data_IF_085023351172
#
_entry.id   IF_085023351172
#
_cell.length_a   1.000
_cell.length_b   1.000
_cell.length_c   1.000
_cell.angle_alpha   90.00
_cell.angle_beta   90.00
_cell.angle_gamma   90.00
#
_symmetry.space_group_name_H-M   'P 1'
#
loop_
_entity.id
_entity.type
_entity.pdbx_description
1 polymer ?
#
# COMPACT_ATOMS: atom_id res chain seq x y z
N UNK A 1 -11.25 6.80 -14.61
CA UNK A 1 -9.85 6.36 -13.65
C UNK A 1 -10.25 5.21 -13.64
N UNK A 2 -9.21 4.58 -12.71
CA UNK A 2 -9.38 3.26 -12.29
C UNK A 2 -8.33 3.14 -11.01
N UNK A 3 -8.95 2.58 -10.34
CA UNK A 3 -8.46 2.15 -8.59
C UNK A 3 -8.06 0.84 -8.67
N UNK A 4 -6.42 0.57 -9.20
CA UNK A 4 -5.63 -0.66 -9.19
C UNK A 4 -5.77 -1.06 -7.43
N UNK A 5 -7.10 -1.37 -6.68
CA UNK A 5 -6.86 -1.94 -4.73
C UNK A 5 -7.80 -3.14 -4.67
N UNK A 6 -7.67 -3.90 -4.46
CA UNK A 6 -8.52 -5.05 -3.54
C UNK A 6 -9.27 -4.50 -2.29
N UNK A 7 -8.38 -3.08 -1.96
CA UNK A 7 -8.94 -2.51 -0.23
C UNK A 7 -10.51 -1.56 -0.49
N UNK A 8 -11.00 -2.81 0.63
CA UNK A 8 -12.66 -2.05 0.71
C UNK A 8 -12.46 -0.65 1.25
N UNK A 9 -11.77 -0.12 2.02
CA UNK A 9 -10.92 1.14 2.62
C UNK A 9 -10.94 1.82 1.59
N UNK A 10 -9.94 1.72 0.56
CA UNK A 10 -9.30 2.46 0.05
C UNK A 10 -10.38 3.11 -1.44
N UNK A 11 -11.36 2.21 -1.74
CA UNK A 11 -12.67 2.41 -2.35
C UNK A 11 -13.25 3.30 -2.00
N UNK A 12 -13.85 3.16 -0.40
CA UNK A 12 -14.26 4.29 0.33
C UNK A 12 -13.89 5.65 0.21
N UNK A 13 -12.47 5.28 0.75
CA UNK A 13 -11.62 7.28 0.94
C UNK A 13 -12.05 7.55 -0.43
N UNK A 14 -11.24 6.67 -1.58
CA UNK A 14 -11.52 7.80 -2.94
C UNK A 14 -12.75 8.20 -3.28
N UNK A 15 -13.87 7.43 -2.97
CA UNK A 15 -15.46 7.41 -3.39
C UNK A 15 -15.94 8.66 -2.72
N UNK A 16 -15.22 8.97 -1.58
CA UNK A 16 -15.86 10.11 -0.77
C UNK A 16 -15.05 11.34 -1.00
N UNK A 17 -14.23 11.78 -2.36
CA UNK A 17 -14.08 12.30 -2.82
C UNK A 17 -14.97 13.08 -3.84
N UNK A 18 -15.78 12.04 -4.03
CA UNK A 18 -17.03 12.15 -5.17
C UNK A 18 -16.56 12.04 -6.78
N UNK A 19 -15.32 11.52 -6.56
CA UNK A 19 -15.05 10.58 -7.77
C UNK A 19 -15.71 9.63 -8.16
N UNK A 20 -15.62 9.16 -9.74
CA UNK A 20 -16.24 8.53 -10.03
C UNK A 20 -15.45 7.54 -10.86
N UNK A 21 -14.72 6.23 -10.57
CA UNK A 21 -13.83 4.91 -10.87
C UNK A 21 -14.27 3.48 -11.18
N UNK A 22 -13.49 3.00 -11.80
CA UNK A 22 -13.88 1.72 -11.88
C UNK A 22 -12.53 0.61 -10.59
N UNK A 23 -12.96 -0.10 -10.18
CA UNK A 23 -11.92 -1.19 -9.50
C UNK A 23 -11.54 -2.03 -10.42
N UNK A 24 -10.11 -2.21 -10.10
CA UNK A 24 -9.11 -3.34 -10.77
C UNK A 24 -8.60 -4.30 -9.45
N UNK A 25 -8.53 -5.03 -9.52
CA UNK A 25 -7.59 -5.56 -8.28
C UNK A 25 -6.34 -6.67 -9.11
N UNK A 26 -5.21 -5.67 -9.09
CA UNK A 26 -3.92 -6.45 -9.40
C UNK A 26 -3.64 -7.70 -9.49
N UNK A 27 -2.25 -8.60 -9.43
CA UNK A 27 -1.53 -9.12 -9.40
C UNK A 27 -0.30 -9.13 -9.40
N UNK A 28 0.48 -8.54 -8.01
CA UNK A 28 2.05 -8.56 -8.41
C UNK A 28 2.37 -9.41 -7.47
N UNK A 29 3.41 -9.97 -7.25
CA UNK A 29 4.94 -9.98 -6.06
C UNK A 29 5.34 -9.61 -5.07
N UNK A 30 4.63 -9.56 -4.17
CA UNK A 30 4.62 -8.05 -2.85
C UNK A 30 5.81 -8.84 -2.18
N UNK A 31 6.52 -9.90 -2.58
CA UNK A 31 7.96 -10.20 -1.75
C UNK A 31 8.50 -8.44 -1.56
N UNK A 32 9.64 -8.41 -0.33
CA UNK A 32 10.00 -7.25 0.07
C UNK A 32 12.03 -8.07 -0.77
N UNK A 33 11.98 -6.81 -1.09
CA UNK A 33 13.91 -7.06 -1.65
C UNK A 33 15.05 -6.52 -0.86
N UNK A 34 15.95 -7.17 -0.84
CA UNK A 34 16.82 -7.29 -0.14
C UNK A 34 17.22 -5.94 -0.19
N UNK A 35 17.56 -5.28 1.46
CA UNK A 35 18.05 -3.49 1.51
C UNK A 35 16.93 -2.59 0.94
N UNK A 36 15.72 -3.29 0.62
CA UNK A 36 14.43 -2.19 0.50
C UNK A 36 13.87 -1.84 1.76
N UNK A 37 14.10 0.08 1.93
CA UNK A 37 13.35 0.44 2.86
C UNK A 37 11.58 0.35 3.00
N UNK A 38 11.22 0.45 4.22
CA UNK A 38 9.97 0.68 4.33
C UNK A 38 9.09 1.52 3.31
N UNK A 39 9.73 3.07 3.18
CA UNK A 39 9.18 3.51 2.05
C UNK A 39 9.33 3.27 0.97
N UNK A 40 10.53 2.66 0.56
CA UNK A 40 10.67 2.56 -0.98
C UNK A 40 9.85 1.21 -1.28
N UNK A 41 9.99 0.16 -0.41
CA UNK A 41 9.08 -0.92 -0.45
C UNK A 41 7.51 -0.47 -1.02
N UNK A 42 6.90 0.58 0.20
CA UNK A 42 5.44 0.80 -0.11
C UNK A 42 5.28 1.59 -1.37
N UNK A 43 6.13 2.22 -2.01
CA UNK A 43 6.41 3.15 -3.19
C UNK A 43 6.38 2.03 -4.30
N UNK A 44 7.38 1.10 -4.69
CA UNK A 44 7.20 0.06 -5.48
C UNK A 44 5.80 -0.82 -5.41
N UNK A 45 5.69 -1.15 -4.47
CA UNK A 45 4.62 -2.16 -4.34
C UNK A 45 3.05 -1.19 -4.75
N UNK A 46 2.93 -0.04 -4.64
CA UNK A 46 1.95 0.82 -5.09
C UNK A 46 2.20 1.50 -7.40
N UNK A 47 3.70 1.44 -7.26
CA UNK A 47 3.71 1.40 -8.48
C UNK A 47 3.79 0.17 -9.29
N UNK A 48 4.32 -0.85 -8.96
CA UNK A 48 3.84 -2.14 -9.22
C UNK A 48 2.29 -2.66 -9.89
N UNK A 49 1.36 -2.10 -8.48
CA UNK A 49 -0.16 -2.08 -9.05
C UNK A 49 -0.40 -1.37 -10.10
N UNK A 50 -0.13 -0.14 -9.61
CA UNK A 50 -0.63 0.65 -11.09
C UNK A 50 -0.05 0.04 -12.29
N UNK A 51 0.98 -0.32 -12.53
CA UNK A 51 1.42 -1.02 -13.80
C UNK A 51 0.98 -2.29 -14.10
N UNK A 52 0.66 -2.64 -13.25
CA UNK A 52 -0.06 -4.68 -13.94
C UNK A 52 -1.46 -3.64 -14.11
N UNK A 53 -2.07 -2.60 -14.72
CA UNK A 53 -3.61 -2.55 -14.99
C UNK A 53 -2.79 -1.84 -16.60
N UNK A 54 -3.22 -2.26 -17.38
CA UNK A 54 -3.38 -1.67 -18.76
C UNK A 54 -4.59 -1.41 -19.28
N UNK A 55 -4.93 0.21 -18.96
CA UNK A 55 -6.17 0.95 -19.07
C UNK A 55 -5.55 2.43 -19.41
N UNK A 56 -6.06 2.65 -20.60
CA UNK A 56 -6.03 4.28 -21.26
C UNK A 56 -6.76 5.16 -20.09
N UNK A 57 -5.98 6.11 -18.83
CA UNK A 57 -6.32 7.04 -18.60
C UNK A 57 -5.78 7.01 -16.90
N UNK A 58 -6.44 7.77 -15.95
CA UNK A 58 -5.86 7.87 -14.45
C UNK A 58 -5.78 6.31 -14.10
N UNK A 59 -4.53 6.03 -13.71
CA UNK A 59 -5.05 4.64 -12.76
C UNK A 59 -3.94 5.33 -11.03
N UNK A 60 -5.01 4.76 -10.14
CA UNK A 60 -4.43 5.31 -8.95
C UNK A 60 -4.11 3.72 -8.14
N UNK A 61 -2.82 3.92 -7.62
CA UNK A 61 -2.65 2.40 -6.35
C UNK A 61 -2.11 3.00 -5.42
N UNK A 62 -2.34 1.89 -4.46
CA UNK A 62 -1.57 2.00 -2.84
C UNK A 62 -1.35 0.76 -2.35
N UNK A 63 -0.48 1.16 -1.74
CA UNK A 63 -0.06 -0.15 -0.53
C UNK A 63 0.55 0.65 1.07
N UNK A 64 0.46 -0.28 1.82
CA UNK A 64 0.03 0.19 3.25
C UNK A 64 0.72 -0.85 4.41
N UNK A 65 2.24 -0.58 4.44
CA UNK A 65 2.93 -1.36 5.57
C UNK A 65 2.72 -0.76 7.09
N UNK A 66 3.17 -1.59 8.33
CA UNK A 66 3.31 -0.92 9.58
C UNK A 66 4.61 -1.40 10.02
N UNK A 67 6.01 -0.41 10.52
CA UNK A 67 6.84 -1.04 10.72
C UNK A 67 6.92 -0.47 11.92
N UNK A 68 8.08 -1.45 12.80
CA UNK A 68 8.41 -1.32 14.41
C UNK A 68 9.76 -1.49 14.23
N UNK A 69 10.26 -0.58 14.74
CA UNK A 69 11.51 -0.70 15.21
C UNK A 69 12.72 -1.20 13.44
N UNK A 70 12.53 -0.47 12.72
CA UNK A 70 13.09 0.06 11.34
C UNK A 70 12.65 -1.73 10.58
N UNK A 71 11.58 -2.35 11.37
CA UNK A 71 11.10 -3.61 10.82
C UNK A 71 9.56 -3.54 10.60
N UNK A 72 9.56 -4.36 8.54
CA UNK A 72 8.28 -3.97 8.05
C UNK A 72 7.62 -5.48 8.67
N UNK A 73 6.51 -4.90 9.24
CA UNK A 73 5.40 -6.29 9.85
C UNK A 73 4.42 -6.48 8.98
N UNK A 74 4.72 -8.00 8.14
CA UNK A 74 3.97 -8.83 7.49
C UNK A 74 2.52 -9.06 8.26
N UNK A 75 1.78 -9.65 7.11
CA UNK A 75 0.66 -10.70 7.78
C UNK A 75 0.67 -11.46 8.54
N UNK A 76 0.54 -11.83 10.18
CA UNK A 76 0.57 -13.15 10.60
C UNK A 76 0.30 -14.38 9.85
N UNK A 77 1.46 -14.99 10.42
CA UNK A 77 1.21 -16.50 9.44
C UNK A 77 0.18 -17.17 10.51
N UNK A 78 -0.67 -17.13 11.28
CA UNK A 78 -1.48 -17.72 12.18
C UNK A 78 -1.76 -16.65 13.56
N UNK A 79 -3.15 -17.36 14.23
CA UNK A 79 -3.61 -16.57 14.98
C UNK A 79 -2.69 -16.23 16.27
N UNK A 80 -1.86 -17.21 16.96
CA UNK A 80 -0.47 -17.18 17.84
C UNK A 80 0.47 -15.87 17.43
N UNK A 81 1.49 -16.01 16.25
CA UNK A 81 1.78 -14.94 16.11
C UNK A 81 1.07 -13.64 15.98
N UNK A 82 -0.27 -13.26 15.22
CA UNK A 82 -1.10 -12.49 15.34
C UNK A 82 -1.22 -11.79 16.83
N UNK A 83 -1.40 -12.51 17.91
CA UNK A 83 -1.44 -12.08 19.55
C UNK A 83 -0.10 -11.52 19.90
N UNK A 84 1.30 -12.40 19.32
CA UNK A 84 2.38 -11.84 19.21
C UNK A 84 2.85 -10.45 19.17
N UNK A 85 2.69 -9.88 17.81
CA UNK A 85 2.40 -8.72 16.96
C UNK A 85 1.58 -7.59 17.85
N UNK A 86 0.07 -7.98 17.82
CA UNK A 86 -0.28 -7.19 18.91
C UNK A 86 -0.09 -7.14 20.06
N UNK A 87 0.53 -7.64 20.95
CA UNK A 87 1.62 -7.63 22.02
C UNK A 87 2.70 -6.79 22.10
N UNK A 88 3.34 -6.54 20.38
CA UNK A 88 4.27 -6.11 20.56
C UNK A 88 4.39 -4.62 20.22
N UNK A 89 2.98 -4.11 19.76
CA UNK A 89 2.71 -3.14 19.26
C UNK A 89 2.10 -2.27 20.80
N UNK A 90 1.24 -3.01 21.99
CA UNK A 90 1.03 -2.51 22.32
C UNK A 90 1.76 -1.65 23.31
N UNK A 91 1.23 -0.40 23.60
CA UNK A 91 2.17 0.47 24.47
C UNK A 91 3.29 1.05 23.51
N UNK A 92 3.91 0.51 22.42
CA UNK A 92 4.79 0.85 21.21
C UNK A 92 4.34 1.82 20.35
N UNK A 93 5.69 2.81 20.37
CA UNK A 93 5.67 3.50 18.42
C UNK A 93 5.78 2.88 17.67
N UNK A 94 4.83 2.30 16.37
CA UNK A 94 4.68 2.10 15.34
C UNK A 94 4.53 3.26 14.14
N UNK A 95 5.32 2.87 13.34
CA UNK A 95 5.33 4.30 11.74
C UNK A 95 4.14 3.06 11.00
N UNK A 96 3.37 3.73 10.25
CA UNK A 96 2.18 3.22 9.10
C UNK A 96 3.02 4.00 8.15
N UNK A 97 3.23 3.50 7.18
CA UNK A 97 3.34 3.97 5.45
C UNK A 97 2.60 3.36 4.72
N UNK A 98 2.08 4.60 3.95
CA UNK A 98 1.11 4.41 2.53
C UNK A 98 2.12 4.78 1.48
N UNK A 99 2.37 3.93 0.81
CA UNK A 99 3.05 4.08 -0.86
C UNK A 99 1.75 4.76 -1.67
N UNK A 100 1.69 5.51 -2.53
CA UNK A 100 0.99 5.76 -3.78
C UNK A 100 1.32 6.05 -4.71
N UNK A 101 0.76 5.57 -5.96
CA UNK A 101 1.28 5.72 -7.36
C UNK A 101 -0.22 6.27 -7.92
N UNK A 102 -0.19 7.43 -8.83
CA UNK A 102 -0.99 8.06 -9.95
C UNK A 102 0.26 8.07 -10.98
N UNK A 103 -0.17 7.20 -12.27
CA UNK A 103 -0.21 7.08 -13.91
C UNK A 103 -0.93 7.65 -14.58
N UNK A 104 -0.49 7.97 -15.68
CA UNK A 104 -1.53 7.77 -17.19
C UNK A 104 -0.74 7.03 -17.69
N UNK A 105 -0.79 7.16 -19.71
CA UNK A 105 -0.12 6.85 -20.09
C UNK A 105 1.73 7.84 -20.75
N UNK A 106 1.62 9.16 -20.28
CA UNK A 106 2.65 10.19 -20.41
C UNK A 106 3.47 9.96 -18.99
N UNK A 107 3.10 10.13 -17.73
CA UNK A 107 3.69 10.50 -16.96
C UNK A 107 3.06 9.49 -15.34
N UNK A 108 3.54 9.47 -14.32
CA UNK A 108 3.83 8.40 -13.21
C UNK A 108 4.44 9.69 -12.08
N UNK A 109 3.37 9.70 -10.98
CA UNK A 109 4.00 10.47 -9.73
C UNK A 109 3.85 9.21 -8.86
N UNK A 110 4.77 8.96 -8.05
CA UNK A 110 4.87 7.85 -6.79
C UNK A 110 5.42 9.19 -5.49
N UNK A 111 4.73 8.30 -4.49
CA UNK A 111 5.38 9.18 -3.02
C UNK A 111 5.04 8.17 -1.80
N UNK A 112 5.32 8.17 -0.77
CA UNK A 112 5.13 7.44 0.68
C UNK A 112 4.34 9.15 1.57
N UNK A 113 3.73 8.55 2.35
CA UNK A 113 3.81 9.37 3.92
C UNK A 113 3.74 7.94 5.08
N UNK A 114 4.26 9.15 5.95
CA UNK A 114 4.64 8.17 7.26
C UNK A 114 3.62 8.55 8.25
N UNK A 115 3.19 7.89 8.98
CA UNK A 115 2.51 8.33 10.41
C UNK A 115 2.97 7.38 11.63
N UNK A 116 2.94 8.37 12.57
CA UNK A 116 3.01 7.22 13.82
C UNK A 116 2.15 6.70 14.63
N UNK A 117 2.13 6.34 15.21
CA UNK A 117 0.81 5.42 15.82
C UNK A 117 1.34 4.67 17.23
#
# INVERSE_FOLDING_TARGET
>A
MTLASASPRRRELLASLGLAFRVVVPKIDETLRPNEGPHAFAERLAEEKANAVDESGIVIAADTIVVQNETILGKPADAAHAREMLRSLSGAMHEVVTGVCIKNTTRSVVFSIGTHV
#
